data_IF_162715088434
#
_entry.id   IF_162715088434
#
_cell.length_a   1.000
_cell.length_b   1.000
_cell.length_c   1.000
_cell.angle_alpha   90.00
_cell.angle_beta   90.00
_cell.angle_gamma   90.00
#
_symmetry.space_group_name_H-M   'P 1'
#
loop_
_entity.id
_entity.type
_entity.pdbx_description
1 polymer ?
#
# COMPACT_ATOMS: atom_id res chain seq x y z
N UNK A 1 4.20 -15.62 -9.66
CA UNK A 1 2.84 -15.09 -10.71
C UNK A 1 3.36 -13.97 -11.59
N UNK A 2 2.93 -13.99 -12.91
CA UNK A 2 2.97 -13.19 -13.91
C UNK A 2 2.71 -11.98 -14.00
N UNK A 3 3.56 -11.16 -13.44
CA UNK A 3 3.31 -9.41 -13.42
C UNK A 3 2.73 -8.68 -14.55
N UNK A 4 3.05 -9.22 -16.25
CA UNK A 4 2.79 -8.78 -16.92
C UNK A 4 1.37 -9.18 -17.70
N UNK A 5 1.12 -10.28 -17.14
CA UNK A 5 -0.67 -11.11 -17.15
C UNK A 5 -1.19 -9.97 -16.33
N UNK A 6 -1.49 -9.62 -15.03
CA UNK A 6 -1.69 -8.76 -14.00
C UNK A 6 -2.11 -7.61 -14.64
N UNK A 7 -1.36 -6.63 -15.43
CA UNK A 7 -0.86 -5.40 -15.42
C UNK A 7 -1.70 -5.18 -16.41
N UNK A 8 -2.44 -4.12 -16.12
CA UNK A 8 -4.22 -3.33 -16.68
C UNK A 8 -4.80 -4.13 -16.86
N UNK A 9 -4.88 -5.80 -16.22
CA UNK A 9 -6.20 -6.68 -16.12
C UNK A 9 -7.54 -5.81 -15.55
N UNK A 10 -7.38 -4.78 -14.73
CA UNK A 10 -8.89 -4.74 -14.34
C UNK A 10 -9.54 -3.26 -15.32
N UNK A 11 -8.24 -2.75 -16.11
CA UNK A 11 -8.69 -1.21 -16.46
C UNK A 11 -9.74 -1.29 -17.42
N UNK A 12 -10.72 -0.61 -17.79
CA UNK A 12 -11.51 -0.68 -19.09
C UNK A 12 -12.53 -1.62 -18.10
N UNK A 13 -12.57 -2.17 -16.76
CA UNK A 13 -13.50 -3.04 -16.52
C UNK A 13 -14.71 -2.40 -15.77
N UNK A 14 -15.68 -3.20 -14.91
CA UNK A 14 -16.39 -3.22 -13.82
C UNK A 14 -15.50 -2.58 -12.80
N UNK A 15 -14.15 -3.31 -12.40
CA UNK A 15 -13.80 -3.56 -11.13
C UNK A 15 -12.68 -2.15 -11.24
N UNK A 16 -12.27 -1.69 -12.11
CA UNK A 16 -11.36 -0.46 -12.06
C UNK A 16 -11.89 0.46 -11.28
N UNK A 17 -12.89 0.43 -10.92
CA UNK A 17 -13.43 2.13 -10.54
C UNK A 17 -13.15 1.11 -8.48
N UNK A 18 -13.33 0.07 -8.21
CA UNK A 18 -13.29 -0.64 -7.37
C UNK A 18 -11.63 -0.60 -6.66
N UNK A 19 -11.09 -0.90 -7.62
CA UNK A 19 -9.74 -1.20 -7.60
C UNK A 19 -8.73 0.14 -7.52
N UNK A 20 -9.46 1.18 -7.88
CA UNK A 20 -8.67 2.39 -7.45
C UNK A 20 -9.19 3.02 -6.37
N UNK A 21 -10.66 2.82 -5.71
CA UNK A 21 -10.56 2.87 -4.13
C UNK A 21 -9.73 2.05 -3.01
N UNK A 22 -9.29 0.86 -3.74
CA UNK A 22 -8.71 -0.02 -2.72
C UNK A 22 -7.64 0.16 -2.64
N UNK A 23 -6.83 0.67 -3.80
CA UNK A 23 -5.06 1.34 -4.05
C UNK A 23 -5.15 2.86 -3.46
N UNK A 24 -6.43 3.40 -3.07
CA UNK A 24 -5.81 4.46 -2.43
C UNK A 24 -5.62 4.58 -1.03
N UNK A 25 -6.66 3.46 -0.64
CA UNK A 25 -7.02 3.27 0.92
C UNK A 25 -5.53 2.54 1.09
N UNK A 26 -5.05 1.72 0.37
CA UNK A 26 -3.91 0.94 0.83
C UNK A 26 -2.67 2.32 0.77
N UNK A 27 -2.50 2.73 0.05
CA UNK A 27 -1.78 4.39 -0.61
C UNK A 27 -1.82 5.36 1.18
N UNK A 28 -3.13 5.34 1.40
CA UNK A 28 -3.46 5.85 2.58
C UNK A 28 -2.93 5.36 3.92
N UNK A 29 -2.49 4.32 3.89
CA UNK A 29 -1.97 2.97 5.25
C UNK A 29 -0.94 3.43 5.33
N UNK A 30 0.20 3.39 4.03
CA UNK A 30 1.10 3.50 4.03
C UNK A 30 1.59 4.41 4.23
N UNK A 31 1.19 5.70 3.93
CA UNK A 31 1.53 7.29 4.95
C UNK A 31 1.25 6.98 6.45
N UNK A 32 -0.40 6.62 6.91
CA UNK A 32 -0.14 6.40 8.16
C UNK A 32 0.69 5.88 9.15
N UNK A 33 1.51 4.69 8.26
CA UNK A 33 2.54 3.22 9.32
C UNK A 33 3.19 4.62 9.24
N UNK A 34 3.69 5.19 7.92
CA UNK A 34 5.11 6.19 8.31
C UNK A 34 5.21 7.17 9.11
N UNK A 35 4.22 7.61 9.23
CA UNK A 35 3.59 8.72 10.32
C UNK A 35 3.65 8.54 11.57
N UNK A 36 2.95 6.99 12.05
CA UNK A 36 3.51 6.60 13.15
C UNK A 36 4.83 5.59 13.61
N UNK A 37 5.42 5.78 12.38
CA UNK A 37 7.17 4.83 13.25
C UNK A 37 7.36 6.13 13.45
N UNK A 38 7.49 7.45 12.65
CA UNK A 38 8.17 8.64 13.10
C UNK A 38 7.82 8.92 14.50
N UNK A 39 6.60 8.76 14.62
CA UNK A 39 6.68 9.51 16.55
C UNK A 39 6.90 8.53 16.55
N UNK A 40 6.59 6.78 17.02
CA UNK A 40 7.22 5.98 17.76
C UNK A 40 9.24 6.66 17.90
N UNK A 41 9.66 6.32 16.86
CA UNK A 41 10.86 7.00 16.85
C UNK A 41 11.06 8.52 17.76
N UNK A 42 10.45 9.16 17.88
CA UNK A 42 10.57 10.46 18.58
C UNK A 42 10.19 10.13 19.95
N UNK A 43 9.47 8.91 20.48
CA UNK A 43 9.12 8.81 21.56
C UNK A 43 10.17 7.52 22.11
N UNK A 44 10.93 7.30 21.51
CA UNK A 44 12.79 5.92 21.84
C UNK A 44 11.52 4.89 21.79
N UNK A 45 10.32 4.41 20.98
CA UNK A 45 9.69 2.90 20.82
C UNK A 45 10.35 2.42 19.86
N UNK A 46 11.67 2.18 19.85
CA UNK A 46 12.11 1.56 18.99
C UNK A 46 11.62 0.22 18.24
N UNK A 47 10.85 -0.69 18.73
CA UNK A 47 10.46 -2.00 18.10
C UNK A 47 8.89 -1.49 17.92
N UNK A 48 8.74 -0.81 18.31
CA UNK A 48 6.44 -0.30 17.67
C UNK A 48 7.38 0.35 16.19
N UNK A 49 8.51 1.28 16.49
CA UNK A 49 9.01 2.02 14.94
C UNK A 49 9.31 1.06 14.12
N UNK A 50 9.79 -0.15 14.12
CA UNK A 50 9.65 -1.30 13.46
C UNK A 50 8.74 -1.75 12.46
N UNK A 51 7.88 -1.89 14.01
CA UNK A 51 6.38 -2.76 13.32
C UNK A 51 5.49 -2.18 12.48
N UNK A 52 5.87 -0.12 12.86
CA UNK A 52 5.07 0.62 12.03
C UNK A 52 5.56 0.22 10.52
N UNK A 53 6.77 0.70 10.31
CA UNK A 53 7.86 0.28 8.81
C UNK A 53 7.82 -0.99 8.25
N UNK A 54 7.68 -1.98 8.81
CA UNK A 54 6.98 -3.32 8.38
C UNK A 54 5.64 -3.19 7.40
N UNK A 55 4.93 -2.62 8.43
CA UNK A 55 3.62 -2.32 8.25
C UNK A 55 3.28 -1.62 6.64
N UNK A 56 4.01 -0.34 6.73
CA UNK A 56 3.70 0.38 5.70
C UNK A 56 4.18 -0.41 4.92
N UNK A 57 5.82 -1.20 4.73
CA UNK A 57 6.06 -1.86 3.22
C UNK A 57 5.00 -2.66 2.66
N UNK A 58 4.00 -3.50 3.71
CA UNK A 58 3.08 -4.08 2.80
C UNK A 58 1.82 -3.44 2.86
N UNK A 59 1.80 -2.23 3.15
CA UNK A 59 0.65 -1.49 2.07
C UNK A 59 1.12 -1.01 0.85
N UNK A 60 2.20 -0.62 1.17
CA UNK A 60 3.11 -0.01 -0.43
C UNK A 60 3.16 -1.03 -1.33
N UNK A 61 3.28 -2.56 -0.64
CA UNK A 61 3.47 -3.39 -1.69
C UNK A 61 1.65 -4.08 -2.08
N UNK A 62 1.23 -3.75 -1.63
CA UNK A 62 -0.68 -3.84 -2.14
C UNK A 62 -0.69 -2.62 -3.04
N UNK A 63 -0.56 -1.41 -2.32
CA UNK A 63 -1.11 -0.51 -3.50
C UNK A 63 -0.20 -0.60 -4.71
N UNK A 64 1.02 -0.82 -4.54
CA UNK A 64 1.44 -1.11 -6.23
C UNK A 64 0.88 -2.47 -7.22
N UNK A 65 0.52 -3.23 -6.38
CA UNK A 65 -0.20 -4.33 -6.93
C UNK A 65 -1.32 -3.77 -7.79
N UNK A 66 -1.98 -2.89 -7.00
CA UNK A 66 -3.14 -2.84 -7.41
C UNK A 66 -2.99 -1.60 -8.43
N UNK A 67 -2.31 -1.02 -8.61
CA UNK A 67 -2.04 0.27 -9.03
C UNK A 67 -1.46 -0.37 -10.39
N UNK A 68 -0.44 -1.51 -10.53
CA UNK A 68 -0.89 -2.65 -11.46
C UNK A 68 -1.88 -3.20 -12.12
N UNK A 69 -2.45 -3.46 -11.58
CA UNK A 69 -4.05 -3.93 -12.31
C UNK A 69 -4.88 -3.14 -12.89
N UNK A 70 -4.85 -2.36 -12.84
CA UNK A 70 -5.31 -1.22 -13.66
C UNK A 70 -4.71 -0.12 -14.22
N UNK A 71 -3.46 -0.81 -14.45
CA UNK A 71 -2.80 -0.26 -15.30
C UNK A 71 -2.31 1.52 -15.56
#
# INVERSE_FOLDING_TARGET
>A
MDMEKIYGSTKGTELEGIVREIMQAEANGTMMYEALAMLADAQNLGEAAEAFRKAAREEAVHAGFYALMNG
#
